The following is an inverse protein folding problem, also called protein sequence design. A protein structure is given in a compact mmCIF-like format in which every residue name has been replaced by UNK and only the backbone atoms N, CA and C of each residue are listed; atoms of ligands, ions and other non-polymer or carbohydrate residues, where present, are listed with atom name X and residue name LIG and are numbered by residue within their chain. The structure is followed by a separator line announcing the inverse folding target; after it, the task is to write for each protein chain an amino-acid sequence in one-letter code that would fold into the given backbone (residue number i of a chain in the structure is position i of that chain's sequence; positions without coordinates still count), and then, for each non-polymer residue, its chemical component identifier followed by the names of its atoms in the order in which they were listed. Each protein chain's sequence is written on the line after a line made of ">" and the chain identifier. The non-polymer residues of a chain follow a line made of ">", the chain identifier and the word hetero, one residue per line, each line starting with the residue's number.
data_IF_154219470351
#
_entry.id   IF_154219470351
#
_cell.length_a   1.000
_cell.length_b   1.000
_cell.length_c   1.000
_cell.angle_alpha   90.00
_cell.angle_beta   90.00
_cell.angle_gamma   90.00
#
_symmetry.space_group_name_H-M   'P 1'
#
loop_
_entity.id
_entity.type
_entity.pdbx_description
1 polymer ?
#
# COMPACT_ATOMS: atom_id res chain seq x y z
N UNK A 1 11.47 -4.70 -17.24
CA UNK A 1 11.19 -3.33 -17.05
C UNK A 1 9.72 -3.17 -16.99
N UNK A 2 9.05 -2.72 -15.90
CA UNK A 2 6.94 -3.17 -16.09
C UNK A 2 7.22 -2.11 -15.88
N UNK A 3 6.95 -0.73 -16.41
CA UNK A 3 6.72 0.43 -15.72
C UNK A 3 5.35 0.86 -16.05
N UNK A 4 4.89 -0.05 -17.12
CA UNK A 4 2.92 -0.07 -17.66
C UNK A 4 2.23 -1.04 -17.28
N UNK A 5 2.44 -1.81 -16.23
CA UNK A 5 1.21 -2.24 -15.40
C UNK A 5 0.32 -2.01 -15.05
N UNK A 6 -0.61 -2.09 -15.10
CA UNK A 6 -1.91 -1.63 -14.38
C UNK A 6 -2.03 -1.66 -13.38
N UNK A 7 -2.79 -0.84 -11.92
CA UNK A 7 -2.53 -0.37 -10.90
C UNK A 7 -3.31 -2.00 -10.53
N UNK A 8 -4.24 -2.52 -11.17
CA UNK A 8 -5.20 -3.35 -11.06
C UNK A 8 -4.16 -4.24 -10.87
N UNK A 9 -3.46 -4.63 -11.86
CA UNK A 9 -2.27 -5.89 -12.02
C UNK A 9 -1.24 -6.11 -10.77
N UNK A 10 -0.62 -4.90 -11.07
CA UNK A 10 0.36 -4.31 -9.78
C UNK A 10 -0.33 -5.46 -8.23
N UNK A 11 -1.38 -4.70 -8.08
CA UNK A 11 -2.37 -5.38 -6.99
C UNK A 11 -2.48 -6.88 -7.11
N UNK A 12 -2.88 -7.08 -8.05
CA UNK A 12 -2.99 -8.97 -8.27
C UNK A 12 -1.58 -9.41 -7.52
N UNK A 13 -0.47 -8.66 -8.51
CA UNK A 13 0.61 -9.59 -7.85
C UNK A 13 1.45 -9.39 -6.65
N UNK A 14 0.93 -8.25 -5.76
CA UNK A 14 1.29 -7.57 -4.54
C UNK A 14 0.51 -9.04 -3.76
N UNK A 15 -0.86 -8.83 -4.32
CA UNK A 15 -1.81 -9.87 -3.37
C UNK A 15 -0.76 -11.63 -3.35
N UNK A 16 0.08 -11.87 -4.64
CA UNK A 16 0.51 -13.03 -4.64
C UNK A 16 2.25 -13.11 -4.04
N UNK A 17 2.16 -11.77 -3.13
CA UNK A 17 3.78 -11.74 -2.12
C UNK A 17 4.48 -11.47 -3.23
N UNK A 18 4.54 -10.83 -4.31
CA UNK A 18 5.42 -10.20 -5.31
C UNK A 18 6.32 -8.98 -5.00
N UNK A 19 6.95 -8.68 -4.29
CA UNK A 19 7.70 -7.63 -3.73
C UNK A 19 7.71 -6.37 -4.79
N UNK A 20 8.54 -7.01 -5.99
CA UNK A 20 8.81 -5.74 -7.00
C UNK A 20 7.41 -5.08 -6.92
N UNK A 21 6.50 -5.95 -7.16
CA UNK A 21 4.91 -5.05 -7.47
C UNK A 21 4.63 -4.50 -6.33
N UNK A 22 4.66 -4.66 -5.36
CA UNK A 22 4.65 -4.21 -4.05
C UNK A 22 5.50 -2.74 -3.77
N UNK A 23 6.73 -2.98 -4.28
CA UNK A 23 7.86 -1.26 -4.32
C UNK A 23 7.25 -0.53 -5.49
N UNK A 24 6.47 -1.21 -6.73
CA UNK A 24 6.28 0.15 -7.46
C UNK A 24 4.89 0.16 -7.32
N UNK A 25 4.07 -0.20 -6.65
CA UNK A 25 2.84 -0.15 -6.32
C UNK A 25 2.80 1.04 -4.77
N UNK A 26 3.90 1.46 -4.06
CA UNK A 26 4.28 1.51 -2.94
C UNK A 26 4.73 3.24 -3.49
N UNK A 27 5.88 2.75 -4.38
CA UNK A 27 6.71 4.23 -4.98
C UNK A 27 5.58 4.99 -5.34
N UNK A 28 4.52 4.56 -6.17
CA UNK A 28 3.56 5.52 -7.54
C UNK A 28 2.32 5.86 -6.58
N UNK A 29 2.17 5.19 -5.00
CA UNK A 29 1.55 5.78 -4.53
C UNK A 29 1.46 6.67 -3.00
N UNK A 30 2.92 6.44 -2.67
CA UNK A 30 3.81 7.11 -1.64
C UNK A 30 3.42 8.98 -1.88
N UNK A 31 3.18 9.40 -3.03
CA UNK A 31 3.15 10.78 -3.04
C UNK A 31 2.04 11.18 -2.76
N UNK A 32 0.35 10.47 -3.04
CA UNK A 32 -0.58 10.73 -2.96
C UNK A 32 -0.92 10.14 -1.29
N UNK A 33 -0.26 9.54 -0.75
CA UNK A 33 -0.39 9.13 0.69
C UNK A 33 0.29 10.25 1.40
N UNK A 34 1.28 10.74 0.82
CA UNK A 34 2.03 12.08 1.33
C UNK A 34 1.12 12.90 1.88
N UNK A 35 0.54 13.17 0.46
CA UNK A 35 -0.45 14.54 0.58
C UNK A 35 -1.61 14.29 1.27
N UNK A 36 -1.62 13.49 1.72
CA UNK A 36 -3.21 13.20 2.26
C UNK A 36 -2.60 13.38 4.20
N UNK A 37 -1.82 12.64 4.02
CA UNK A 37 -0.90 12.55 5.77
C UNK A 37 -0.42 14.11 6.03
N UNK A 38 -0.01 14.60 5.35
CA UNK A 38 0.36 15.86 5.39
C UNK A 38 -0.64 16.94 5.56
N UNK A 39 -1.92 16.65 4.74
CA UNK A 39 -3.06 17.53 5.37
C UNK A 39 -3.85 17.40 6.55
N UNK A 40 -3.82 15.77 7.06
CA UNK A 40 -3.89 15.13 8.36
C UNK A 40 -3.31 15.72 9.16
N UNK A 41 -1.71 15.90 9.50
CA UNK A 41 -1.06 15.88 10.11
C UNK A 41 -0.61 17.48 10.34
N UNK A 42 -0.83 18.69 9.82
CA UNK A 42 -0.58 19.89 9.34
C UNK A 42 0.87 19.91 9.20
N UNK A 43 2.24 18.98 9.71
CA UNK A 43 3.59 19.02 9.49
C UNK A 43 4.41 17.69 9.03
N UNK A 44 5.46 17.94 8.69
CA UNK A 44 6.13 16.88 7.52
C UNK A 44 6.57 15.53 8.53
N UNK A 45 6.75 15.49 9.91
CA UNK A 45 7.34 14.58 10.35
C UNK A 45 6.28 13.55 10.72
N UNK A 46 5.19 14.11 11.58
CA UNK A 46 3.77 13.31 11.56
C UNK A 46 3.55 12.61 10.15
N UNK A 47 3.99 13.38 9.04
CA UNK A 47 3.36 13.20 7.83
C UNK A 47 3.91 12.24 7.29
N UNK A 48 5.37 11.57 7.77
CA UNK A 48 6.03 10.68 7.28
C UNK A 48 5.63 9.65 8.34
N UNK A 49 5.58 9.77 10.10
CA UNK A 49 5.33 8.66 10.35
C UNK A 49 3.63 7.76 9.96
N UNK A 50 3.06 8.92 9.80
CA UNK A 50 1.70 7.91 9.59
C UNK A 50 1.81 7.43 7.68
N UNK A 51 2.34 7.95 6.89
CA UNK A 51 3.09 7.22 5.93
C UNK A 51 3.34 5.97 5.59
N UNK A 52 4.28 6.22 6.61
CA UNK A 52 5.08 4.98 7.84
C UNK A 52 4.32 3.74 7.84
N UNK A 53 3.08 4.19 8.62
CA UNK A 53 2.31 3.72 9.45
C UNK A 53 1.32 2.93 8.62
N UNK A 54 0.86 3.54 7.55
CA UNK A 54 0.19 2.90 6.72
C UNK A 54 0.31 2.00 5.41
N UNK A 55 1.51 2.62 5.43
CA UNK A 55 2.56 1.38 4.25
C UNK A 55 2.47 0.03 5.60
N UNK A 56 3.31 0.18 6.10
CA UNK A 56 3.34 -1.17 7.73
C UNK A 56 2.01 -1.89 7.71
N UNK A 57 0.88 -1.25 7.77
CA UNK A 57 -0.40 -1.74 7.91
C UNK A 57 -0.68 -2.90 6.29
N UNK A 58 -0.45 -1.83 5.30
CA UNK A 58 -1.09 -2.61 3.83
C UNK A 58 0.14 -3.71 3.87
N UNK A 59 1.52 -3.20 4.43
CA UNK A 59 2.42 -4.72 4.03
C UNK A 59 1.97 -6.25 5.10
N UNK A 60 1.22 -5.60 6.01
CA UNK A 60 1.43 -6.76 7.01
C UNK A 60 0.28 -7.34 6.91
N UNK A 61 -1.17 -6.32 6.28
CA UNK A 61 -2.40 -7.17 5.84
C UNK A 61 -2.59 -8.30 4.68
N UNK A 62 -1.58 -7.71 3.24
CA UNK A 62 -0.96 -9.05 2.87
C UNK A 62 0.00 -9.67 3.11
N UNK A 63 0.75 -9.72 3.90
CA UNK A 63 1.10 -10.70 4.67
C UNK A 63 0.04 -11.39 5.24
N UNK A 64 -1.02 -11.33 5.84
CA UNK A 64 -2.18 -11.87 7.00
C UNK A 64 -3.06 -12.00 6.03
N UNK A 65 -2.82 -11.95 4.32
CA UNK A 65 -3.93 -12.57 3.13
C UNK A 65 -4.12 -14.08 3.35
N UNK A 66 -4.65 -14.90 4.41
CA UNK A 66 -5.51 -16.10 4.32
C UNK A 66 -6.45 -15.98 3.59
N UNK A 67 -6.93 -16.23 2.05
CA UNK A 67 -8.54 -16.14 1.82
C UNK A 67 -9.53 -16.70 2.70
N UNK A 68 -9.55 -16.34 3.85
CA UNK A 68 -11.05 -16.91 4.44
C UNK A 68 -12.46 -16.07 4.45
N UNK A 69 -12.25 -16.34 3.62
CA UNK A 69 -14.01 -16.41 3.50
C UNK A 69 -14.93 -16.20 4.54
N UNK A 70 -16.17 -15.92 4.36
CA UNK A 70 -17.06 -15.46 5.27
C UNK A 70 -17.46 -14.01 6.15
N UNK A 71 -17.82 -13.16 5.63
CA UNK A 71 -19.02 -12.76 6.57
C UNK A 71 -20.36 -12.24 5.66
N UNK A 72 -21.00 -13.78 5.69
CA UNK A 72 -22.31 -13.45 5.50
C UNK A 72 -22.99 -13.65 6.77
N UNK A 73 -23.36 -12.48 7.72
CA UNK A 73 -24.62 -12.95 8.29
C UNK A 73 -25.21 -11.78 8.42
#
# INVERSE_FOLDING_TARGET
>A
MDRTASDDELVRRTLRQDREAFDLLLTRYQRLVYGIAYRVAGNPTDADDLVQAVFLRVYSGLKRSKPCRQLLQ
#
